data_IF_848393540687
#
_entry.id   IF_848393540687
#
_cell.length_a   1.000
_cell.length_b   1.000
_cell.length_c   1.000
_cell.angle_alpha   90.00
_cell.angle_beta   90.00
_cell.angle_gamma   90.00
#
_symmetry.space_group_name_H-M   'P 1'
#
loop_
_entity.id
_entity.type
_entity.pdbx_description
1 polymer ?
#
# COMPACT_ATOMS: atom_id res chain seq x y z
N UNK A 1 1.33 11.25 -19.75
CA UNK A 1 0.85 11.49 -18.38
C UNK A 1 -0.83 12.47 -18.77
N UNK A 2 -1.29 12.77 -19.70
CA UNK A 2 -2.84 13.60 -18.67
C UNK A 2 -3.81 12.71 -18.57
N UNK A 3 -3.82 11.70 -19.17
CA UNK A 3 -4.51 10.25 -19.17
C UNK A 3 -4.70 9.38 -18.01
N UNK A 4 -3.66 9.33 -17.38
CA UNK A 4 -3.59 9.11 -16.17
C UNK A 4 -4.68 9.64 -14.90
N UNK A 5 -4.05 11.30 -15.11
CA UNK A 5 -4.82 12.12 -14.02
C UNK A 5 -5.93 12.37 -13.97
N UNK A 6 -6.42 12.39 -15.53
CA UNK A 6 -7.85 12.56 -15.46
C UNK A 6 -8.66 11.32 -14.93
N UNK A 7 -8.25 9.92 -15.11
CA UNK A 7 -9.04 8.74 -14.76
C UNK A 7 -8.89 8.86 -13.35
N UNK A 8 -7.36 9.18 -12.51
CA UNK A 8 -7.38 9.85 -11.29
C UNK A 8 -8.30 10.13 -10.90
N UNK A 9 -8.63 11.79 -11.09
CA UNK A 9 -9.03 12.77 -10.90
C UNK A 9 -10.90 12.14 -10.84
N UNK A 10 -11.18 11.66 -12.00
CA UNK A 10 -12.67 10.52 -12.24
C UNK A 10 -12.87 9.82 -11.23
N UNK A 11 -11.90 8.62 -10.55
CA UNK A 11 -11.50 7.90 -10.04
C UNK A 11 -12.47 8.63 -8.29
N UNK A 12 -11.05 9.33 -7.88
CA UNK A 12 -11.63 10.35 -7.03
C UNK A 12 -13.04 10.94 -6.74
N UNK A 13 -13.65 11.10 -8.02
CA UNK A 13 -14.74 11.94 -7.96
C UNK A 13 -15.95 10.51 -7.49
N UNK A 14 -15.70 9.56 -8.09
CA UNK A 14 -17.08 8.21 -8.08
C UNK A 14 -16.65 7.25 -6.63
N UNK A 15 -15.51 7.69 -6.27
CA UNK A 15 -14.87 6.89 -5.03
C UNK A 15 -15.05 7.91 -3.62
N UNK A 16 -15.77 8.49 -2.94
CA UNK A 16 -15.59 9.39 -1.47
C UNK A 16 -14.67 8.49 -0.70
N UNK A 17 -14.85 6.89 -0.62
CA UNK A 17 -14.02 6.59 0.45
C UNK A 17 -13.05 5.39 -0.56
N UNK A 18 -12.41 5.55 -0.95
CA UNK A 18 -11.22 4.53 -1.29
C UNK A 18 -11.43 3.51 -0.03
N UNK A 19 -11.02 2.21 -0.36
CA UNK A 19 -10.74 1.34 0.47
C UNK A 19 -9.35 0.95 0.79
N UNK A 20 -8.20 1.74 -0.05
CA UNK A 20 -6.87 1.96 0.46
C UNK A 20 -6.16 3.58 -0.47
N UNK A 21 -5.61 4.10 0.22
CA UNK A 21 -5.32 5.43 -0.41
C UNK A 21 -4.14 5.96 0.24
N UNK A 22 -2.52 6.19 -0.73
CA UNK A 22 -1.43 6.43 -0.27
C UNK A 22 -0.82 7.35 -0.84
N UNK A 23 0.44 7.69 -0.54
CA UNK A 23 1.26 9.19 -0.93
C UNK A 23 1.88 8.32 -1.35
N UNK A 24 2.51 7.18 -2.23
CA UNK A 24 3.70 6.62 -2.61
C UNK A 24 3.75 6.51 -4.45
N UNK A 25 4.20 6.83 -5.12
CA UNK A 25 4.62 6.72 -6.28
C UNK A 25 3.30 5.91 -7.14
N UNK A 26 2.95 6.14 -8.56
CA UNK A 26 2.04 5.62 -9.04
C UNK A 26 2.79 3.55 -9.77
N UNK A 27 3.92 3.77 -8.90
CA UNK A 27 4.19 2.19 -9.63
C UNK A 27 4.22 1.35 -7.91
N UNK A 28 3.87 1.90 -7.28
CA UNK A 28 3.68 0.98 -6.06
C UNK A 28 2.05 0.00 -6.24
N UNK A 29 2.66 -1.09 -6.41
CA UNK A 29 1.52 -1.96 -5.98
C UNK A 29 1.34 -2.20 -4.84
N UNK A 30 -0.13 -2.40 -4.51
CA UNK A 30 -0.51 -2.79 -3.18
C UNK A 30 -1.73 -3.62 -3.43
N UNK A 31 -2.19 -4.99 -2.87
CA UNK A 31 -2.81 -5.39 -2.71
C UNK A 31 -3.52 -6.06 -1.40
N UNK A 32 -4.55 -6.01 -1.15
CA UNK A 32 -5.58 -6.15 0.29
C UNK A 32 -6.13 -7.68 0.58
N UNK A 33 -5.88 -8.94 1.26
CA UNK A 33 -6.44 -9.88 1.27
C UNK A 33 -7.20 -9.93 2.74
N UNK A 34 -8.32 -10.33 2.83
CA UNK A 34 -9.13 -10.85 3.98
C UNK A 34 -9.11 -12.69 4.00
N UNK A 35 -8.04 -12.55 5.24
CA UNK A 35 -8.55 -13.76 5.81
C UNK A 35 -9.14 -14.36 7.23
N UNK A 36 -10.66 -14.26 6.81
CA UNK A 36 -11.48 -14.61 7.99
C UNK A 36 -11.42 -15.14 9.41
N UNK A 37 -11.06 -16.68 8.57
CA UNK A 37 -10.59 -17.42 9.59
C UNK A 37 -9.72 -17.17 10.69
N UNK A 38 -8.72 -16.75 10.72
CA UNK A 38 -7.80 -15.64 10.98
C UNK A 38 -7.93 -14.32 11.53
N UNK A 39 -8.98 -13.74 11.65
CA UNK A 39 -9.37 -12.71 12.19
C UNK A 39 -9.00 -11.27 11.63
N UNK A 40 -8.26 -11.20 10.34
CA UNK A 40 -6.98 -10.37 10.00
C UNK A 40 -7.51 -10.26 8.57
N UNK A 41 -6.43 -9.15 7.64
CA UNK A 41 -6.08 -8.50 6.63
C UNK A 41 -4.66 -8.89 6.17
N UNK A 42 -4.23 -9.40 4.89
CA UNK A 42 -3.27 -9.05 4.43
C UNK A 42 -3.01 -7.85 3.61
N UNK A 43 -2.05 -6.88 3.87
CA UNK A 43 -1.44 -5.98 3.18
C UNK A 43 -0.45 -6.12 2.50
N UNK A 44 -0.42 -6.28 0.76
CA UNK A 44 1.30 -6.92 0.19
C UNK A 44 1.65 -5.79 -0.56
N UNK A 45 2.69 -4.91 0.27
CA UNK A 45 2.89 -3.59 -0.52
C UNK A 45 3.97 -3.78 -1.10
N UNK A 46 4.44 -4.14 -2.42
CA UNK A 46 5.51 -3.97 -3.52
C UNK A 46 5.84 -2.51 -4.35
N UNK A 47 7.15 -2.38 -4.27
CA UNK A 47 8.14 -1.41 -4.88
C UNK A 47 8.93 -2.09 -5.58
N UNK A 48 8.43 -2.29 -7.04
CA UNK A 48 9.20 -2.71 -8.02
C UNK A 48 9.28 -2.26 -9.39
N UNK A 49 10.27 -1.13 -9.65
CA UNK A 49 10.38 -0.33 -11.08
C UNK A 49 10.90 -1.13 -11.64
N UNK A 50 9.86 -1.84 -13.06
CA UNK A 50 10.59 -2.27 -14.01
C UNK A 50 11.21 -0.94 -14.53
N UNK A 51 12.65 -1.61 -15.54
CA UNK A 51 13.28 -0.56 -16.38
C UNK A 51 13.36 -1.98 -17.71
N UNK A 52 13.07 -1.04 -18.83
CA UNK A 52 13.74 -2.00 -20.36
C UNK A 52 15.13 -1.46 -20.44
N UNK A 53 15.73 -2.26 -20.40
CA UNK A 53 17.33 -2.47 -21.19
C UNK A 53 17.68 -2.21 -22.37
N UNK A 54 16.49 -3.59 -22.94
CA UNK A 54 16.57 -3.97 -24.26
C UNK A 54 15.31 -3.97 -24.59
N UNK A 55 15.14 -4.72 -26.17
CA UNK A 55 14.12 -4.64 -26.73
C UNK A 55 13.05 -5.83 -25.75
N UNK A 56 13.99 -7.08 -25.43
CA UNK A 56 13.31 -8.18 -25.17
C UNK A 56 13.74 -8.42 -23.63
N UNK A 57 14.21 -7.54 -22.97
CA UNK A 57 14.63 -8.06 -21.43
C UNK A 57 14.15 -6.74 -20.52
N UNK A 58 13.46 -7.37 -19.45
CA UNK A 58 13.09 -6.19 -18.39
C UNK A 58 14.06 -6.94 -17.41
N UNK A 59 15.17 -5.57 -16.95
CA UNK A 59 15.68 -6.08 -15.84
C UNK A 59 15.59 -5.32 -14.58
N UNK A 60 15.04 -5.70 -13.11
CA UNK A 60 14.93 -4.71 -11.91
C UNK A 60 16.39 -4.59 -11.52
N UNK A 61 16.69 -3.25 -11.37
CA UNK A 61 18.17 -2.83 -11.21
C UNK A 61 17.65 -2.18 -9.35
N UNK A 62 18.96 -2.07 -8.71
CA UNK A 62 19.13 -1.25 -7.20
C UNK A 62 17.66 -0.86 -7.12
N UNK A 63 17.50 -1.03 -5.59
CA UNK A 63 16.61 -1.21 -4.66
C UNK A 63 16.24 0.72 -4.30
N UNK A 64 15.58 1.37 -5.10
CA UNK A 64 14.94 2.30 -4.60
C UNK A 64 13.89 2.48 -3.22
N UNK A 65 14.60 2.53 -2.18
CA UNK A 65 13.70 2.76 -1.12
C UNK A 65 12.66 3.62 -0.74
N UNK A 66 11.76 3.91 -0.80
CA UNK A 66 10.50 4.73 -0.11
C UNK A 66 10.56 4.67 1.02
N UNK A 67 10.11 6.02 1.68
CA UNK A 67 10.66 6.81 2.63
C UNK A 67 8.59 7.56 3.15
N UNK A 68 8.76 7.18 4.17
CA UNK A 68 7.25 7.99 4.70
C UNK A 68 6.22 7.56 4.11
N UNK A 69 6.41 6.36 3.76
CA UNK A 69 4.82 6.00 3.08
C UNK A 69 3.83 5.60 3.61
N UNK A 70 2.51 7.16 4.11
CA UNK A 70 1.35 7.16 4.28
C UNK A 70 0.44 6.00 3.70
N UNK A 71 -0.23 5.41 4.28
CA UNK A 71 -1.59 4.16 3.66
C UNK A 71 -2.41 4.70 4.91
N UNK A 72 -3.60 5.50 3.84
CA UNK A 72 -4.80 5.18 4.50
C UNK A 72 -5.60 4.16 4.04
N UNK A 73 -6.58 3.44 5.00
CA UNK A 73 -7.18 2.34 5.21
C UNK A 73 -8.94 2.89 5.80
N UNK A 74 -9.48 2.08 4.91
CA UNK A 74 -11.22 2.23 4.88
C UNK A 74 -11.79 0.42 5.02
N UNK A 75 -11.58 -0.37 5.71
CA UNK A 75 -11.72 -1.64 5.86
C UNK A 75 -13.17 -1.79 6.18
N UNK A 76 -13.75 -2.95 5.66
CA UNK A 76 -15.06 -3.44 6.47
C UNK A 76 -15.28 -3.63 8.15
N UNK A 77 -14.03 -4.18 8.64
CA UNK A 77 -13.41 -4.08 9.62
C UNK A 77 -12.67 -3.09 10.22
N UNK A 78 -12.47 -3.21 11.80
CA UNK A 78 -11.57 -1.41 11.51
C UNK A 78 -10.51 -2.65 12.51
N UNK A 79 -9.13 -2.01 12.09
CA UNK A 79 -7.79 -2.72 12.54
C UNK A 79 -7.73 -2.32 14.17
N UNK A 80 -7.36 -3.31 14.71
CA UNK A 80 -7.22 -3.10 16.39
C UNK A 80 -5.10 -3.12 16.55
N UNK A 81 -4.68 -3.98 14.80
CA UNK A 81 -3.12 -4.09 15.25
C UNK A 81 -2.45 -4.20 13.78
N UNK A 82 -1.22 -3.34 13.65
CA UNK A 82 -0.86 -3.78 12.58
C UNK A 82 0.22 -3.93 12.69
N UNK A 83 1.19 -5.07 11.75
CA UNK A 83 2.17 -5.25 12.21
C UNK A 83 3.16 -5.50 11.05
N UNK A 84 4.10 -5.71 10.50
CA UNK A 84 5.41 -6.14 9.52
C UNK A 84 5.72 -6.86 9.67
N UNK A 85 5.61 -8.32 8.44
CA UNK A 85 6.31 -9.37 8.87
C UNK A 85 7.06 -9.78 7.58
N UNK A 86 8.10 -10.14 7.74
CA UNK A 86 8.07 -11.35 8.61
C UNK A 86 9.10 -10.34 9.94
N UNK A 87 9.16 -9.14 9.98
CA UNK A 87 9.97 -8.25 10.76
C UNK A 87 9.63 -8.09 12.02
N UNK A 88 8.16 -8.72 12.55
CA UNK A 88 7.48 -8.13 13.72
C UNK A 88 7.98 -6.92 14.35
N UNK A 89 7.93 -5.85 13.29
CA UNK A 89 7.52 -4.34 13.53
C UNK A 89 6.14 -3.85 13.64
N UNK A 90 5.87 -3.44 15.11
CA UNK A 90 4.06 -2.88 14.82
C UNK A 90 4.37 -1.48 14.01
N UNK A 91 3.06 -1.86 13.54
CA UNK A 91 2.67 0.18 13.35
C UNK A 91 1.85 0.93 13.61
N UNK A 92 1.63 2.11 13.95
CA UNK A 92 0.79 2.51 14.63
C UNK A 92 -0.22 2.98 14.01
N UNK A 93 -1.73 2.89 14.41
CA UNK A 93 -2.83 2.92 13.50
C UNK A 93 -3.42 4.24 14.27
N UNK A 94 -3.59 4.95 13.59
CA UNK A 94 -4.18 6.27 13.61
C UNK A 94 -5.72 6.42 13.10
N UNK A 95 -6.88 6.66 14.31
CA UNK A 95 -7.73 7.08 13.62
C UNK A 95 -8.47 8.54 12.96
N UNK A 96 -8.70 8.65 11.47
CA UNK A 96 -8.55 10.04 10.97
C UNK A 96 -10.06 10.30 10.39
N UNK A 97 -10.46 11.34 10.36
CA UNK A 97 -11.93 11.12 9.67
C UNK A 97 -11.61 10.36 8.28
N UNK A 98 -10.67 10.44 7.22
CA UNK A 98 -10.85 9.47 6.31
C UNK A 98 -10.34 8.62 6.11
N UNK A 99 -10.21 7.60 7.26
CA UNK A 99 -9.67 6.08 7.38
C UNK A 99 -9.17 5.76 8.43
N UNK A 100 -8.59 4.51 8.76
CA UNK A 100 -7.40 4.06 9.66
C UNK A 100 -5.76 4.39 9.06
N UNK A 101 -5.07 5.54 9.27
CA UNK A 101 -3.50 5.73 8.48
C UNK A 101 -2.57 4.52 9.21
N UNK A 102 -1.92 4.53 8.51
CA UNK A 102 -0.35 3.88 8.93
C UNK A 102 0.53 4.19 8.18
N UNK A 103 1.72 4.51 8.91
CA UNK A 103 3.14 5.13 8.64
C UNK A 103 4.13 4.23 8.37
N UNK A 104 4.75 3.75 7.34
CA UNK A 104 5.98 3.43 7.34
C UNK A 104 7.21 3.89 6.59
N UNK A 105 7.90 4.09 7.75
CA UNK A 105 9.09 5.05 7.90
C UNK A 105 10.17 4.62 6.57
N UNK A 106 10.22 3.16 6.68
CA UNK A 106 10.84 2.82 5.80
C UNK A 106 10.27 1.30 4.32
N UNK A 107 10.28 1.46 3.24
CA UNK A 107 9.70 0.18 2.37
C UNK A 107 10.83 0.42 1.38
N UNK A 108 11.23 -1.03 1.47
CA UNK A 108 12.52 -1.70 0.55
C UNK A 108 11.42 -1.92 -1.06
N UNK A 109 11.64 -3.33 -1.35
CA UNK A 109 11.14 -3.62 -2.14
C UNK A 109 9.59 -4.25 -2.06
N UNK A 110 9.29 -5.02 -1.00
CA UNK A 110 8.22 -5.19 -0.41
C UNK A 110 7.82 -5.51 0.87
N UNK A 111 7.17 -4.72 1.32
CA UNK A 111 6.37 -5.33 2.63
C UNK A 111 5.46 -6.14 2.96
N UNK A 112 5.27 -6.55 3.39
CA UNK A 112 3.68 -7.55 4.19
C UNK A 112 3.70 -7.30 5.09
N UNK A 113 2.41 -6.79 5.48
CA UNK A 113 1.67 -6.47 7.03
C UNK A 113 0.66 -7.08 7.36
N UNK A 114 0.20 -7.67 8.26
CA UNK A 114 -0.59 -8.23 8.73
C UNK A 114 -1.26 -7.13 9.54
N UNK A 115 -2.86 -6.80 9.19
CA UNK A 115 -3.96 -6.40 9.65
C UNK A 115 -4.75 -6.89 10.67
N UNK A 116 -4.55 -7.05 12.30
CA UNK A 116 -5.49 -7.74 12.78
C UNK A 116 -7.15 -7.04 13.43
N UNK A 117 -8.11 -7.47 13.51
CA UNK A 117 -9.34 -6.79 14.16
C UNK A 117 -10.30 -7.68 14.62
#
# INVERSE_FOLDING_TARGET
HWCKQLVGAAIDCLLDKPMLKTNAPSHLFTAINEQADESRYVLHVLNYIPQLKSEQIEIVEDIIPLHDVSITLNLPRKITKALCVPEGVELDVSDTEAGQVLNLSKLGNKQVIELSY
#
